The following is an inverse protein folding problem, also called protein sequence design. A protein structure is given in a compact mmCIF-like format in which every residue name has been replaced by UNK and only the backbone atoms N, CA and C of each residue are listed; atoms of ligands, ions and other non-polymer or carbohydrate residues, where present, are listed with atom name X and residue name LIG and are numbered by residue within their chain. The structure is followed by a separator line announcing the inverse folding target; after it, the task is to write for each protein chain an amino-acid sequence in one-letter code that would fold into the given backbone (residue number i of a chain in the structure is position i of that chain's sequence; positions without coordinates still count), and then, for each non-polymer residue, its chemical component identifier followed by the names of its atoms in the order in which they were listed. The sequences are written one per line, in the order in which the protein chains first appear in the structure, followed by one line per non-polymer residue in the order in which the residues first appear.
data_IF_862713346223
#
_entry.id   IF_862713346223
#
_cell.length_a   1.000
_cell.length_b   1.000
_cell.length_c   1.000
_cell.angle_alpha   90.00
_cell.angle_beta   90.00
_cell.angle_gamma   90.00
#
_symmetry.space_group_name_H-M   'P 1'
#
loop_
_entity.id
_entity.type
_entity.pdbx_description
1 polymer ?
#
# COMPACT_ATOMS: atom_id res chain seq x y z
N UNK A 1 -11.95 -7.50 -14.03
CA UNK A 1 -11.36 -6.62 -12.87
C UNK A 1 -11.45 -5.16 -13.02
N UNK A 2 -11.88 -4.53 -12.51
CA UNK A 2 -12.35 -3.47 -12.11
C UNK A 2 -11.19 -2.23 -11.71
N UNK A 3 -10.73 -1.57 -12.71
CA UNK A 3 -9.46 -0.73 -12.22
C UNK A 3 -9.90 0.87 -11.78
N UNK A 4 -11.64 0.72 -11.36
CA UNK A 4 -11.94 2.57 -11.06
C UNK A 4 -12.60 2.40 -10.10
N UNK A 5 -13.18 1.28 -9.27
CA UNK A 5 -13.85 1.20 -8.14
C UNK A 5 -12.91 0.55 -6.78
N UNK A 6 -12.54 1.49 -5.55
CA UNK A 6 -12.16 1.06 -4.55
C UNK A 6 -12.72 0.28 -4.22
N UNK A 7 -11.93 -0.70 -3.09
CA UNK A 7 -12.34 -1.97 -2.73
C UNK A 7 -12.87 -1.56 -1.33
N UNK A 8 -12.60 -0.11 -0.97
CA UNK A 8 -13.50 0.62 0.43
C UNK A 8 -15.12 0.97 -0.08
N UNK A 9 -15.35 1.38 -1.27
CA UNK A 9 -16.67 1.29 -1.84
C UNK A 9 -17.27 0.37 -2.03
N UNK A 10 -16.79 -0.77 -2.52
CA UNK A 10 -17.19 -2.34 -2.14
C UNK A 10 -17.83 -2.43 -0.84
N UNK A 11 -17.15 -2.14 -0.16
CA UNK A 11 -17.58 -2.71 1.44
C UNK A 11 -18.42 -1.58 1.91
N UNK A 12 -18.83 -0.55 1.13
CA UNK A 12 -19.66 0.62 1.76
C UNK A 12 -21.18 0.60 1.12
N UNK A 13 -20.80 -0.09 -0.31
CA UNK A 13 -21.80 -0.02 -1.52
C UNK A 13 -23.39 -0.66 -0.48
N UNK A 14 -22.52 -1.80 0.26
CA UNK A 14 -23.99 -2.88 0.66
C UNK A 14 -23.93 -3.26 2.13
N UNK A 15 -24.39 -2.93 3.53
CA UNK A 15 -24.19 -3.22 4.81
C UNK A 15 -23.51 -4.62 5.11
N UNK A 16 -23.55 -5.13 6.04
CA UNK A 16 -22.86 -6.43 6.18
C UNK A 16 -21.65 -7.23 5.51
N UNK A 17 -20.45 -6.24 5.04
CA UNK A 17 -19.44 -6.25 4.11
C UNK A 17 -18.06 -6.09 5.42
N UNK A 18 -16.95 -6.83 4.92
CA UNK A 18 -15.56 -6.73 5.42
C UNK A 18 -14.56 -6.67 4.47
N UNK A 19 -13.66 -6.28 4.54
CA UNK A 19 -12.53 -6.45 3.70
C UNK A 19 -11.40 -6.85 4.87
N UNK A 20 -11.04 -7.77 4.45
CA UNK A 20 -9.99 -9.02 4.90
C UNK A 20 -8.78 -9.09 4.18
N UNK A 21 -7.89 -8.74 4.73
CA UNK A 21 -6.46 -8.96 4.38
C UNK A 21 -5.49 -9.99 4.67
N UNK A 22 -4.39 -10.42 3.63
CA UNK A 22 -3.77 -12.03 4.16
C UNK A 22 -2.57 -11.08 4.58
N UNK A 23 -2.23 -11.62 5.74
CA UNK A 23 -0.73 -11.29 6.45
C UNK A 23 0.60 -12.22 5.51
N UNK A 24 0.48 -12.53 4.40
CA UNK A 24 1.41 -13.33 3.93
C UNK A 24 2.21 -12.12 2.62
N UNK A 25 3.41 -13.25 1.96
CA UNK A 25 3.59 -12.67 0.80
C UNK A 25 2.84 -12.82 -0.67
N UNK A 26 2.16 -12.62 -1.29
CA UNK A 26 1.14 -13.41 -2.19
C UNK A 26 2.07 -13.87 -3.41
N UNK A 27 3.32 -13.05 -3.85
CA UNK A 27 4.34 -13.39 -4.68
C UNK A 27 4.84 -14.64 -4.12
N UNK A 28 4.89 -15.13 -3.06
CA UNK A 28 5.44 -16.76 -2.84
C UNK A 28 4.80 -17.62 -2.19
N UNK A 29 4.07 -17.09 -0.94
CA UNK A 29 3.20 -18.07 -0.57
C UNK A 29 1.65 -18.57 -1.40
N UNK A 30 1.10 -17.17 -1.52
CA UNK A 30 -0.09 -17.61 -2.17
C UNK A 30 -0.24 -18.42 -3.69
N UNK A 31 0.86 -17.81 -4.59
CA UNK A 31 1.02 -18.23 -6.22
C UNK A 31 1.46 -19.75 -6.02
N UNK A 32 1.93 -20.26 -4.83
CA UNK A 32 2.64 -21.21 -5.09
C UNK A 32 1.79 -22.65 -4.35
N UNK A 33 0.35 -21.77 -3.45
CA UNK A 33 -0.03 -23.03 -2.97
C UNK A 33 -1.51 -23.76 -3.82
N UNK A 34 -1.83 -24.74 -3.37
CA UNK A 34 -2.60 -25.54 -3.72
C UNK A 34 -3.70 -24.92 -4.32
N UNK A 35 -4.56 -24.84 -5.62
CA UNK A 35 -5.43 -23.83 -6.39
C UNK A 35 -6.84 -24.30 -5.83
N UNK A 36 -7.04 -25.79 -5.71
CA UNK A 36 -8.31 -26.43 -5.50
C UNK A 36 -8.53 -26.14 -3.95
N UNK A 37 -7.65 -25.98 -3.06
CA UNK A 37 -8.09 -26.19 -1.61
C UNK A 37 -8.41 -25.01 -1.37
N UNK A 38 -9.49 -25.05 -0.07
CA UNK A 38 -10.04 -23.62 0.39
C UNK A 38 -9.20 -22.66 1.07
N UNK A 39 -9.80 -21.53 0.60
CA UNK A 39 -9.21 -20.13 1.27
C UNK A 39 -9.01 -20.30 3.00
N UNK A 40 -10.02 -21.22 3.70
CA UNK A 40 -9.97 -21.68 5.43
C UNK A 40 -8.86 -22.38 5.42
N UNK A 41 -8.61 -23.74 4.66
CA UNK A 41 -7.70 -25.08 4.61
C UNK A 41 -6.09 -24.08 4.14
N UNK A 42 -6.36 -23.69 3.53
CA UNK A 42 -4.43 -22.50 3.27
C UNK A 42 -4.44 -21.77 4.64
N UNK A 43 -5.38 -20.74 5.01
CA UNK A 43 -5.09 -20.01 6.40
C UNK A 43 -4.66 -20.57 7.14
N UNK A 44 -5.38 -21.38 7.73
CA UNK A 44 -5.56 -22.90 9.04
C UNK A 44 -3.79 -23.16 9.09
N UNK A 45 -4.00 -24.39 7.34
CA UNK A 45 -2.20 -25.17 7.53
C UNK A 45 -1.06 -24.38 6.91
N UNK A 46 -1.02 -23.21 6.90
CA UNK A 46 0.09 -22.23 6.75
C UNK A 46 -0.09 -21.31 8.05
N UNK A 47 -0.49 -21.09 9.37
CA UNK A 47 -0.79 -20.32 10.64
C UNK A 47 -0.61 -18.93 9.72
N UNK A 48 -1.37 -18.82 8.45
CA UNK A 48 -1.55 -17.40 7.93
C UNK A 48 -2.25 -16.46 8.77
N UNK A 49 -1.89 -15.29 9.02
CA UNK A 49 -2.82 -14.30 10.40
C UNK A 49 -3.76 -13.34 9.08
N UNK A 50 -5.10 -12.68 9.40
CA UNK A 50 -5.99 -11.94 8.77
C UNK A 50 -5.87 -10.49 9.61
N UNK A 51 -5.53 -9.77 8.77
CA UNK A 51 -6.01 -8.19 8.96
C UNK A 51 -7.11 -7.66 8.82
N UNK A 52 -8.22 -7.04 9.42
CA UNK A 52 -9.40 -6.51 8.62
C UNK A 52 -9.51 -5.24 8.83
N UNK A 53 -9.18 -4.81 7.15
CA UNK A 53 -8.88 -3.85 6.84
C UNK A 53 -9.85 -2.93 6.76
N UNK A 54 -11.11 -2.81 6.82
CA UNK A 54 -12.23 -2.01 6.87
C UNK A 54 -13.14 -3.31 6.96
N UNK A 55 -14.24 -2.44 8.02
CA UNK A 55 -16.10 -3.18 7.82
C UNK A 55 -17.05 -2.52 8.62
N UNK A 56 -17.94 -2.51 7.67
CA UNK A 56 -18.93 -1.77 8.32
C UNK A 56 -20.13 -1.95 9.58
N UNK A 57 -19.53 -3.13 10.15
CA UNK A 57 -20.07 -3.77 11.23
C UNK A 57 -18.73 -4.52 12.33
N UNK A 58 -18.53 -4.46 13.90
CA UNK A 58 -18.06 -5.28 14.55
C UNK A 58 -18.38 -6.41 14.19
N UNK A 59 -16.58 -6.74 13.74
CA UNK A 59 -16.24 -8.50 13.25
C UNK A 59 -15.34 -8.48 14.09
N UNK A 60 -14.86 -10.26 14.42
CA UNK A 60 -13.35 -10.38 14.84
C UNK A 60 -12.73 -11.42 14.01
N UNK A 61 -11.70 -11.37 14.16
CA UNK A 61 -10.92 -12.18 13.33
C UNK A 61 -11.64 -14.09 12.95
N UNK A 62 -12.28 -14.40 14.84
CA UNK A 62 -12.62 -15.81 14.64
C UNK A 62 -13.99 -15.84 14.04
N UNK A 63 -15.14 -14.39 13.86
CA UNK A 63 -16.06 -14.57 13.09
C UNK A 63 -15.56 -14.91 11.54
N UNK A 64 -14.63 -14.52 11.22
CA UNK A 64 -14.09 -14.58 10.02
C UNK A 64 -13.95 -16.04 9.95
N UNK A 65 -12.97 -16.67 10.34
CA UNK A 65 -12.88 -17.99 10.52
C UNK A 65 -13.91 -18.88 10.28
N UNK A 66 -15.10 -18.56 11.34
CA UNK A 66 -16.10 -19.35 11.29
C UNK A 66 -16.87 -19.54 10.02
N UNK A 67 -16.73 -18.10 9.00
CA UNK A 67 -17.84 -17.68 7.54
C UNK A 67 -17.11 -18.88 7.10
N UNK A 68 -15.48 -18.93 7.03
CA UNK A 68 -14.13 -19.39 6.02
C UNK A 68 -14.78 -20.82 6.16
N UNK A 69 -14.77 -21.41 7.14
CA UNK A 69 -14.66 -22.73 7.24
C UNK A 69 -16.21 -23.33 6.85
N UNK A 70 -17.29 -22.83 6.14
CA UNK A 70 -18.35 -23.23 5.60
C UNK A 70 -18.57 -22.74 4.38
N UNK A 71 -17.08 -21.64 4.20
CA UNK A 71 -17.14 -20.92 2.46
C UNK A 71 -16.92 -22.53 1.70
N UNK A 72 -16.77 -21.93 0.67
CA UNK A 72 -16.24 -23.25 -0.57
C UNK A 72 -15.24 -22.34 -1.58
N UNK A 73 -14.89 -20.98 -1.14
CA UNK A 73 -14.22 -20.42 -2.28
C UNK A 73 -12.74 -20.80 -1.94
N UNK A 74 -11.98 -20.66 -3.45
CA UNK A 74 -10.81 -21.91 -3.59
C UNK A 74 -9.50 -20.39 -3.44
N UNK A 75 -8.73 -20.74 -3.30
CA UNK A 75 -7.10 -20.65 -3.19
C UNK A 75 -6.59 -20.33 -4.39
N UNK A 76 -7.16 -20.67 -5.96
CA UNK A 76 -7.21 -20.03 -7.20
C UNK A 76 -8.25 -18.69 -7.51
N UNK A 77 -9.18 -18.43 -6.53
CA UNK A 77 -9.77 -17.27 -6.99
C UNK A 77 -9.01 -16.04 -6.46
N UNK A 78 -8.27 -16.35 -5.45
CA UNK A 78 -7.28 -15.30 -5.32
C UNK A 78 -6.06 -15.22 -6.56
N UNK A 79 -5.94 -16.37 -6.86
CA UNK A 79 -4.76 -16.44 -7.63
C UNK A 79 -4.71 -15.53 -9.08
N UNK A 80 -6.35 -15.89 -9.48
CA UNK A 80 -6.66 -15.47 -10.64
C UNK A 80 -6.52 -14.05 -10.38
N UNK A 81 -7.29 -13.03 -9.45
CA UNK A 81 -6.39 -11.90 -9.53
C UNK A 81 -5.28 -11.65 -8.97
N UNK A 82 -4.54 -12.00 -8.53
CA UNK A 82 -3.00 -12.11 -9.02
C UNK A 82 -2.28 -11.83 -10.73
N UNK A 83 -2.98 -12.89 -11.13
CA UNK A 83 -2.49 -13.11 -12.60
C UNK A 83 -2.95 -11.74 -13.58
N UNK A 84 -4.44 -11.48 -12.54
CA UNK A 84 -4.78 -10.19 -13.68
C UNK A 84 -3.82 -9.18 -13.65
N UNK A 85 -3.36 -8.68 -12.46
CA UNK A 85 -2.60 -7.44 -11.90
C UNK A 85 -1.06 -7.79 -12.48
N UNK A 86 -0.51 -9.25 -12.37
CA UNK A 86 0.63 -9.27 -13.27
C UNK A 86 0.57 -9.25 -14.65
N UNK A 87 -0.08 -9.25 -15.16
CA UNK A 87 -0.60 -9.05 -16.87
C UNK A 87 -0.38 -7.82 -17.13
N UNK A 88 -1.41 -6.61 -16.18
CA UNK A 88 -1.51 -5.69 -16.26
C UNK A 88 0.21 -4.82 -15.96
N UNK A 89 1.01 -5.43 -15.80
CA UNK A 89 2.75 -4.74 -15.87
C UNK A 89 2.55 -3.81 -14.34
N UNK A 90 1.65 -4.36 -13.14
CA UNK A 90 1.67 -4.32 -11.95
C UNK A 90 2.71 -5.30 -10.88
N UNK A 91 3.58 -4.46 -10.51
CA UNK A 91 4.61 -5.72 -9.32
C UNK A 91 3.81 -5.87 -8.21
N UNK A 92 3.16 -7.25 -7.94
CA UNK A 92 2.75 -7.72 -6.52
C UNK A 92 3.31 -7.95 -5.88
N UNK A 93 4.67 -7.46 -5.84
CA UNK A 93 5.86 -7.58 -4.51
C UNK A 93 6.29 -6.15 -4.28
N UNK A 94 5.22 -4.82 -4.71
CA UNK A 94 5.65 -3.84 -4.26
C UNK A 94 3.86 -3.60 -3.52
N UNK A 95 4.17 -2.60 -2.61
CA UNK A 95 2.96 -2.12 -2.28
C UNK A 95 1.85 -3.17 -2.09
N UNK A 96 1.68 -4.28 -2.15
CA UNK A 96 0.80 -5.50 -2.61
C UNK A 96 0.25 -6.58 -1.09
N UNK A 97 -0.99 -6.60 -1.31
CA UNK A 97 -1.42 -7.13 -0.52
C UNK A 97 -2.92 -7.93 -1.44
N UNK A 98 -3.24 -9.14 -1.06
CA UNK A 98 -4.07 -10.14 -1.52
C UNK A 98 -4.89 -10.55 -0.12
N UNK A 99 -6.22 -10.44 -0.81
CA UNK A 99 -7.43 -10.35 0.34
C UNK A 99 -8.81 -10.50 -0.44
N UNK A 100 -9.91 -10.72 0.44
CA UNK A 100 -11.20 -10.90 -0.15
C UNK A 100 -11.91 -10.22 0.82
N UNK A 101 -13.28 -9.69 0.32
CA UNK A 101 -14.52 -9.11 0.91
C UNK A 101 -15.72 -10.43 0.98
N UNK A 102 -15.65 -10.42 2.44
CA UNK A 102 -16.71 -11.44 3.43
C UNK A 102 -17.98 -10.66 2.94
N UNK A 103 -19.24 -11.28 2.77
CA UNK A 103 -20.36 -10.87 3.12
C UNK A 103 -20.67 -11.72 4.06
N UNK A 104 -21.09 -10.91 5.59
CA UNK A 104 -21.48 -11.33 7.00
C UNK A 104 -22.79 -12.12 7.40
N UNK A 105 -23.77 -11.24 6.22
CA UNK A 105 -25.24 -11.82 6.44
C UNK A 105 -25.16 -13.44 5.49
N UNK A 106 -25.03 -13.13 4.36
CA UNK A 106 -25.09 -14.80 3.45
C UNK A 106 -23.32 -15.76 4.04
N UNK A 107 -22.98 -15.46 4.91
CA UNK A 107 -21.74 -15.85 5.60
C UNK A 107 -20.61 -16.80 3.80
N UNK A 108 -20.45 -15.61 3.47
CA UNK A 108 -19.40 -16.25 1.94
C UNK A 108 -18.65 -15.17 1.51
N UNK A 109 -17.58 -15.59 0.96
CA UNK A 109 -16.17 -14.97 0.31
C UNK A 109 -17.35 -13.92 -0.81
N UNK A 110 -17.42 -13.29 -1.24
CA UNK A 110 -18.59 -12.71 -2.39
C UNK A 110 -17.54 -11.64 -3.28
N UNK A 111 -15.97 -11.26 -2.68
CA UNK A 111 -14.86 -11.01 -4.10
C UNK A 111 -13.99 -11.40 -3.16
N UNK A 112 -12.78 -11.60 -4.03
CA UNK A 112 -11.04 -12.01 -4.45
C UNK A 112 -10.71 -10.54 -4.54
N UNK A 113 -9.63 -10.29 -4.51
CA UNK A 113 -8.56 -9.18 -4.26
C UNK A 113 -7.23 -9.02 -4.46
N UNK A 114 -6.42 -8.47 -5.50
CA UNK A 114 -5.16 -8.24 -5.25
C UNK A 114 -4.96 -7.03 -5.45
N UNK A 115 -3.81 -6.49 -4.73
CA UNK A 115 -3.20 -5.12 -5.31
C UNK A 115 -1.97 -5.12 -5.52
N UNK A 116 -1.94 -4.57 -6.21
CA UNK A 116 -0.07 -4.07 -6.79
C UNK A 116 0.09 -2.85 -7.48
N UNK A 117 1.71 -2.50 -6.63
CA UNK A 117 2.03 -1.17 -6.88
C UNK A 117 2.72 -1.43 -8.41
N UNK A 118 3.08 0.00 -8.54
CA UNK A 118 3.58 0.33 -10.15
C UNK A 118 4.30 1.43 -9.71
N UNK A 119 5.92 1.19 -10.06
CA UNK A 119 6.67 2.52 -10.06
C UNK A 119 6.43 3.23 -11.06
N UNK A 120 6.33 4.87 -10.97
CA UNK A 120 6.71 5.67 -12.15
C UNK A 120 7.85 5.28 -12.71
N UNK A 121 8.29 5.42 -14.24
CA UNK A 121 8.95 5.34 -14.85
C UNK A 121 10.01 5.94 -14.48
N UNK A 122 10.17 6.97 -13.82
CA UNK A 122 11.35 8.24 -13.41
C UNK A 122 11.85 7.90 -12.09
N UNK A 123 11.14 7.23 -11.46
CA UNK A 123 11.48 6.66 -9.75
C UNK A 123 13.10 6.66 -10.23
N UNK A 124 13.65 5.64 -10.70
CA UNK A 124 14.74 4.99 -10.69
C UNK A 124 16.23 6.15 -11.25
N UNK A 125 15.82 6.83 -12.39
CA UNK A 125 16.59 7.95 -12.83
C UNK A 125 16.70 8.84 -11.38
N UNK A 126 15.31 8.72 -11.01
CA UNK A 126 15.17 10.55 -10.12
C UNK A 126 15.98 10.29 -8.81
N UNK A 127 16.00 9.15 -8.34
CA UNK A 127 16.82 8.67 -7.30
C UNK A 127 18.10 8.39 -7.62
N UNK A 128 18.93 8.18 -8.83
CA UNK A 128 19.82 7.98 -8.85
C UNK A 128 20.76 9.43 -9.08
N UNK A 129 19.79 10.30 -9.78
CA UNK A 129 20.07 11.93 -9.76
C UNK A 129 20.36 12.51 -8.39
N UNK A 130 19.15 12.44 -7.28
CA UNK A 130 19.25 12.76 -6.35
C UNK A 130 20.65 12.21 -5.39
N UNK A 131 21.19 10.96 -5.76
CA UNK A 131 21.92 10.69 -5.11
C UNK A 131 23.45 11.23 -5.70
N UNK A 132 23.62 11.16 -6.89
CA UNK A 132 24.25 12.05 -7.50
C UNK A 132 24.53 13.65 -6.90
N UNK A 133 23.99 14.45 -6.50
CA UNK A 133 23.72 15.35 -5.88
C UNK A 133 24.12 15.41 -4.31
N UNK A 134 24.75 14.23 -4.03
CA UNK A 134 24.23 13.69 -2.48
C UNK A 134 23.36 13.80 -1.68
N UNK A 135 22.13 14.19 -2.34
CA UNK A 135 21.12 13.76 -1.33
C UNK A 135 20.86 12.50 -0.60
N UNK A 136 20.66 12.82 0.46
CA UNK A 136 20.40 11.40 0.94
C UNK A 136 18.49 11.20 1.12
N UNK A 137 18.37 9.85 0.35
CA UNK A 137 16.95 9.50 0.56
C UNK A 137 16.29 9.02 1.22
N UNK A 138 14.67 8.86 1.82
CA UNK A 138 13.87 8.32 2.79
C UNK A 138 12.84 7.77 2.10
N UNK A 139 12.44 6.80 2.99
CA UNK A 139 11.28 6.45 2.68
C UNK A 139 10.43 5.81 3.88
N UNK A 140 8.96 6.33 3.70
CA UNK A 140 8.02 6.42 4.91
C UNK A 140 6.93 5.96 4.30
N UNK A 141 6.10 4.49 4.69
CA UNK A 141 4.98 4.23 4.48
C UNK A 141 4.25 3.44 5.32
N UNK A 142 2.73 3.29 5.57
CA UNK A 142 2.28 2.77 6.19
C UNK A 142 2.19 1.34 5.95
N UNK A 143 2.71 0.73 4.85
CA UNK A 143 3.09 -0.75 4.22
C UNK A 143 3.80 -1.65 5.36
N UNK A 144 3.92 -2.84 5.04
CA UNK A 144 4.71 -3.56 5.96
C UNK A 144 5.70 -3.41 5.48
N UNK A 145 7.03 -3.96 6.49
CA UNK A 145 8.47 -3.67 6.71
C UNK A 145 9.22 -4.58 5.38
N UNK A 146 8.59 -5.50 5.08
CA UNK A 146 9.07 -6.58 4.12
C UNK A 146 8.80 -6.21 2.45
N UNK A 147 7.35 -5.68 2.32
CA UNK A 147 7.12 -4.86 1.93
C UNK A 147 8.23 -3.46 0.60
N UNK A 148 8.03 -2.93 1.73
CA UNK A 148 8.55 -1.79 2.00
C UNK A 148 10.42 -1.85 1.45
N UNK A 149 10.99 -2.53 2.69
CA UNK A 149 12.46 -2.88 2.29
C UNK A 149 12.61 -3.44 0.98
N UNK A 150 11.65 -4.31 0.51
CA UNK A 150 11.97 -4.73 -0.89
C UNK A 150 11.75 -3.59 -2.24
N UNK A 151 10.80 -2.87 -1.83
CA UNK A 151 10.72 -1.72 -2.83
C UNK A 151 11.74 -0.60 -2.77
N UNK A 152 12.29 -0.95 -1.56
CA UNK A 152 13.85 0.17 -1.39
C UNK A 152 14.87 -0.35 -1.69
N UNK A 153 15.37 -1.58 -1.99
CA UNK A 153 15.96 -2.47 -2.72
C UNK A 153 16.09 -2.20 -4.01
N UNK A 154 14.46 -2.35 -4.82
CA UNK A 154 14.13 -2.10 -6.22
C UNK A 154 14.58 -0.70 -6.63
N UNK A 155 14.53 0.14 -5.77
CA UNK A 155 15.01 1.59 -6.23
C UNK A 155 16.31 1.77 -5.66
N UNK A 156 17.37 1.04 -5.38
CA UNK A 156 18.04 1.16 -4.73
C UNK A 156 18.77 2.12 -3.07
N UNK A 157 17.69 2.25 -2.74
CA UNK A 157 17.83 2.85 -1.01
C UNK A 157 18.02 1.93 0.07
N UNK A 158 18.75 1.80 0.95
CA UNK A 158 19.37 1.70 1.69
C UNK A 158 18.30 1.55 2.78
N UNK A 159 17.86 -0.22 2.81
CA UNK A 159 17.10 -0.81 4.01
C UNK A 159 16.80 -0.02 5.39
N UNK A 160 17.79 0.83 5.94
CA UNK A 160 18.33 2.02 6.89
C UNK A 160 17.78 2.93 6.48
N UNK A 161 17.28 3.19 5.46
CA UNK A 161 16.63 4.58 5.45
C UNK A 161 14.98 4.51 5.46
N UNK A 162 14.23 3.24 5.72
CA UNK A 162 12.97 2.82 5.54
C UNK A 162 12.45 3.01 6.89
N UNK A 163 11.28 3.56 6.74
CA UNK A 163 10.39 3.58 7.62
C UNK A 163 8.77 2.75 7.78
N UNK A 164 9.06 1.59 7.88
CA UNK A 164 7.93 1.14 7.48
C UNK A 164 6.50 1.47 8.87
N UNK A 165 5.71 0.57 8.24
CA UNK A 165 4.04 0.81 9.28
C UNK A 165 4.25 1.90 10.10
N UNK A 166 4.24 3.12 9.23
CA UNK A 166 4.41 4.34 9.96
C UNK A 166 2.83 5.08 9.83
N UNK A 167 2.03 5.77 10.67
CA UNK A 167 0.68 6.47 10.52
C UNK A 167 1.19 7.78 10.11
N UNK A 168 0.31 8.69 9.79
CA UNK A 168 0.16 10.08 9.49
C UNK A 168 0.95 11.05 10.52
N UNK A 169 0.93 10.70 11.79
CA UNK A 169 1.66 11.59 12.47
C UNK A 169 3.20 11.09 12.86
N UNK A 170 3.53 9.20 12.46
CA UNK A 170 4.47 8.93 12.39
C UNK A 170 5.43 9.53 11.46
N UNK A 171 4.97 9.90 10.43
CA UNK A 171 5.48 10.43 8.97
C UNK A 171 6.32 11.62 9.42
N UNK A 172 5.32 12.87 9.95
CA UNK A 172 6.13 13.91 10.94
C UNK A 172 6.96 14.19 11.48
N UNK A 173 6.99 13.10 12.64
CA UNK A 173 7.84 12.25 13.34
C UNK A 173 9.16 12.07 12.71
N UNK A 174 9.25 11.30 11.51
CA UNK A 174 10.31 11.23 10.81
C UNK A 174 10.73 12.04 10.37
N UNK A 175 10.31 13.48 10.16
CA UNK A 175 10.50 14.50 9.23
C UNK A 175 11.18 15.35 9.94
N UNK A 176 10.84 15.26 11.38
CA UNK A 176 11.39 16.01 12.70
C UNK A 176 12.72 15.68 13.11
N UNK A 177 13.00 14.24 13.29
CA UNK A 177 14.04 13.73 13.25
C UNK A 177 15.42 13.73 12.10
N UNK A 178 14.66 13.44 10.87
CA UNK A 178 15.54 13.96 10.38
C UNK A 178 15.91 15.77 10.09
N UNK A 179 15.39 16.47 10.08
CA UNK A 179 15.87 17.99 10.58
C UNK A 179 16.79 18.12 11.73
N UNK A 180 16.87 17.30 12.64
CA UNK A 180 17.81 17.41 13.21
C UNK A 180 18.91 17.30 13.21
N UNK A 181 18.79 16.07 11.58
CA UNK A 181 20.26 15.45 11.27
C UNK A 181 20.97 16.21 10.22
N UNK A 182 19.94 16.62 9.30
CA UNK A 182 20.09 17.52 8.42
C UNK A 182 20.15 18.60 8.23
N UNK A 183 20.50 20.09 7.51
CA UNK A 183 19.96 21.15 7.50
C UNK A 183 18.56 21.68 6.65
N UNK A 184 18.27 20.72 5.62
CA UNK A 184 17.07 21.29 5.07
C UNK A 184 16.68 19.29 4.52
N UNK A 185 15.12 19.17 4.70
CA UNK A 185 14.63 17.93 4.70
C UNK A 185 13.46 18.39 3.43
N UNK A 186 13.12 17.80 2.12
CA UNK A 186 12.21 17.88 1.59
C UNK A 186 11.17 16.59 1.45
N UNK A 187 9.88 16.73 1.94
CA UNK A 187 9.02 15.46 1.71
C UNK A 187 8.53 15.84 0.52
N UNK A 188 8.34 14.90 0.01
CA UNK A 188 7.31 14.25 -1.26
C UNK A 188 6.61 13.15 -1.39
N UNK A 189 5.01 13.64 -1.38
CA UNK A 189 4.28 12.67 -1.02
C UNK A 189 3.00 13.01 -1.69
N UNK A 190 1.88 12.10 -1.64
CA UNK A 190 0.63 12.44 -3.02
C UNK A 190 -0.96 12.39 -2.04
N UNK A 191 -0.88 12.23 -1.06
CA UNK A 191 -2.29 11.69 0.25
C UNK A 191 -2.27 12.27 1.49
N UNK A 192 -3.85 13.01 1.28
CA UNK A 192 -3.78 13.42 2.35
C UNK A 192 -3.40 12.79 4.26
N UNK A 193 -2.52 11.61 4.19
CA UNK A 193 -1.60 11.04 5.31
C UNK A 193 -0.43 11.72 4.76
N UNK A 194 0.33 12.27 3.83
CA UNK A 194 1.09 13.10 4.50
C UNK A 194 1.18 14.65 4.42
N UNK A 195 -0.26 14.94 4.74
CA UNK A 195 0.23 16.82 5.04
C UNK A 195 0.44 16.48 6.34
N UNK A 196 0.63 16.26 7.22
CA UNK A 196 1.65 16.94 8.75
C UNK A 196 2.78 16.24 7.94
N UNK A 197 3.72 15.44 7.24
CA UNK A 197 4.71 15.72 6.87
C UNK A 197 5.13 16.51 6.19
N UNK A 198 4.19 17.07 5.24
CA UNK A 198 4.68 18.22 3.89
C UNK A 198 4.91 19.67 4.70
N UNK A 199 4.26 19.54 5.77
CA UNK A 199 4.00 20.73 6.77
C UNK A 199 5.28 20.58 8.17
N UNK A 200 5.81 19.65 8.34
CA UNK A 200 7.10 19.55 8.79
C UNK A 200 8.48 19.70 7.91
N UNK A 201 8.03 19.47 6.83
CA UNK A 201 9.11 19.61 6.37
C UNK A 201 9.60 21.02 6.12
N UNK A 202 11.02 21.18 5.78
CA UNK A 202 11.72 22.47 4.99
C UNK A 202 10.60 22.89 3.55
N UNK A 203 10.47 22.15 2.92
CA UNK A 203 9.67 22.38 1.65
C UNK A 203 9.10 20.81 1.62
N UNK A 204 7.66 21.11 1.62
CA UNK A 204 6.40 19.82 1.51
C UNK A 204 6.20 19.92 0.01
N UNK A 205 6.64 18.98 -0.88
CA UNK A 205 6.32 19.01 -2.66
C UNK A 205 5.13 17.82 -2.38
N UNK A 206 3.98 17.84 -2.90
CA UNK A 206 2.96 17.25 -3.32
C UNK A 206 3.30 16.79 -4.83
N UNK A 207 3.16 15.48 -4.93
CA UNK A 207 2.62 14.77 -6.36
C UNK A 207 1.84 14.94 -6.73
N UNK A 208 0.97 15.14 -8.10
CA UNK A 208 -0.51 14.76 -8.32
C UNK A 208 -0.29 14.06 -9.70
N UNK A 209 1.25 13.36 -9.26
CA UNK A 209 0.60 12.06 -10.59
C UNK A 209 0.28 11.01 -10.56
N UNK A 210 -0.37 10.41 -9.20
CA UNK A 210 -1.17 9.26 -8.91
C UNK A 210 -2.80 9.77 -8.85
N UNK A 211 -2.77 11.22 -8.82
CA UNK A 211 -4.01 11.43 -8.68
C UNK A 211 -5.04 12.06 -9.69
N UNK A 212 -6.10 11.18 -9.30
CA UNK A 212 -7.43 11.57 -10.37
C UNK A 212 -8.34 12.88 -9.69
N UNK A 213 -8.31 12.85 -8.05
CA UNK A 213 -8.81 13.82 -7.37
C UNK A 213 -7.93 14.14 -6.34
N UNK A 214 -8.21 15.58 -6.50
CA UNK A 214 -6.96 16.53 -5.73
C UNK A 214 -8.15 16.56 -4.01
N UNK A 215 -8.23 16.72 -2.65
CA UNK A 215 -8.50 17.37 -1.84
C UNK A 215 -7.99 18.87 -1.50
N UNK A 216 -8.85 20.21 -1.34
CA UNK A 216 -8.12 21.23 -0.95
C UNK A 216 -7.55 21.25 0.43
N UNK A 217 -7.52 20.10 1.14
CA UNK A 217 -6.52 20.51 2.40
C UNK A 217 -5.17 20.02 1.88
N UNK A 218 -4.90 19.35 1.35
CA UNK A 218 -3.84 18.79 0.58
C UNK A 218 -3.02 19.74 -0.30
N UNK A 219 -3.73 20.25 -1.06
CA UNK A 219 -3.26 21.71 -1.87
C UNK A 219 -2.34 22.52 -0.97
N UNK A 220 -3.41 23.00 0.19
CA UNK A 220 -3.17 24.32 1.20
C UNK A 220 -2.11 23.75 1.69
N UNK A 221 -1.48 22.24 1.75
CA UNK A 221 -0.37 21.99 2.93
C UNK A 221 1.08 21.27 1.89
N UNK A 222 1.28 21.93 0.82
CA UNK A 222 2.48 21.97 0.47
C UNK A 222 2.90 22.97 -0.26
N UNK A 223 4.29 23.62 -0.15
CA UNK A 223 4.97 24.55 -0.50
C UNK A 223 4.88 24.56 -2.27
N UNK A 224 4.87 23.66 -2.61
CA UNK A 224 5.22 23.00 -4.42
C UNK A 224 4.16 22.10 -4.47
N UNK A 225 3.90 22.08 -5.82
CA UNK A 225 3.26 21.00 -6.77
C UNK A 225 3.69 20.65 -7.77
N UNK A 226 3.70 19.05 -8.18
CA UNK A 226 4.54 18.50 -9.08
C UNK A 226 3.21 17.61 -9.81
N UNK A 227 3.49 17.39 -11.14
CA UNK A 227 2.23 16.90 -11.98
C UNK A 227 3.30 15.77 -12.08
N UNK A 228 4.77 15.42 -12.62
CA UNK A 228 5.86 14.05 -12.56
C UNK A 228 6.85 14.38 -11.65
N UNK A 229 6.88 13.06 -11.09
CA UNK A 229 8.32 12.99 -9.94
C UNK A 229 9.86 13.17 -10.42
N UNK A 230 9.84 13.63 -11.58
CA UNK A 230 11.11 14.59 -11.98
C UNK A 230 11.64 15.53 -12.10
N UNK A 231 9.85 16.78 -11.73
CA UNK A 231 10.01 18.13 -11.31
C UNK A 231 10.96 18.27 -10.23
N UNK A 232 10.96 16.76 -9.37
CA UNK A 232 11.72 17.38 -7.87
C UNK A 232 13.19 17.59 -8.07
N UNK A 233 13.65 17.31 -9.42
CA UNK A 233 14.72 17.67 -9.51
C UNK A 233 15.22 18.98 -9.93
N UNK A 234 14.76 19.60 -10.42
CA UNK A 234 14.54 21.00 -10.31
C UNK A 234 14.40 21.96 -9.00
N UNK A 235 13.49 21.77 -8.13
CA UNK A 235 13.59 22.15 -6.66
C UNK A 235 15.18 22.44 -6.32
N UNK A 236 15.41 23.65 -5.85
CA UNK A 236 16.32 24.33 -4.84
C UNK A 236 16.27 24.20 -3.95
N UNK A 237 17.44 23.78 -2.83
CA UNK A 237 16.98 23.82 -1.42
C UNK A 237 18.31 23.44 -0.87
#
# INVERSE_FOLDING_TARGET
ICDFISSLDLVEYKKNRALVVLQTDPASCIINAKPNQTIYNFITRNNIDLGISYSNIDITKDDILDILKKDNSKVRDIQDTIRAVLERGYDIEICSGSGFIINIEKRIVEFTLTAGGKLFPEVLDVVSELKRKNIDIYVASGDRKGALEKLAITINISTSNVFATVDTKGKALVIRRLKKKYDKVMMVGDGLNDILALKEADIGVLTLQQSNKVHEKLLKAADIIVYNIREILDIKF
#
